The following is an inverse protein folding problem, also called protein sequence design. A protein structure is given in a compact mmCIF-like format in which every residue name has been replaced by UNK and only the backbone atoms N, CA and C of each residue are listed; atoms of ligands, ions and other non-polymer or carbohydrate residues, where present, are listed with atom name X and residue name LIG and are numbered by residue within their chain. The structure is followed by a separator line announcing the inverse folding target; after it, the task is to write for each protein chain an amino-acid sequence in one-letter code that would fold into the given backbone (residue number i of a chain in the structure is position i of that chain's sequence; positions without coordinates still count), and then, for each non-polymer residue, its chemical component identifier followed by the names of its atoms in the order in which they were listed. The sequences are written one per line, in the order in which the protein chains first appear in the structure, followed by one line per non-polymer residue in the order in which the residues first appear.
data_IF_946161238255
#
_entry.id   IF_946161238255
#
_cell.length_a   1.000
_cell.length_b   1.000
_cell.length_c   1.000
_cell.angle_alpha   90.00
_cell.angle_beta   90.00
_cell.angle_gamma   90.00
#
_symmetry.space_group_name_H-M   'P 1'
#
loop_
_entity.id
_entity.type
_entity.pdbx_description
1 polymer ?
#
# COMPACT_ATOMS: atom_id res chain seq x y z
N UNK A 1 8.15 14.94 -15.39
CA UNK A 1 7.96 14.25 -15.00
C UNK A 1 6.82 14.85 -13.09
N UNK A 2 6.26 13.89 -12.91
CA UNK A 2 5.71 14.58 -11.71
C UNK A 2 6.94 14.73 -10.68
N UNK A 3 6.75 15.91 -10.20
CA UNK A 3 7.77 16.64 -8.59
C UNK A 3 6.77 16.28 -7.30
N UNK A 4 7.13 16.21 -6.35
CA UNK A 4 6.81 16.78 -4.90
C UNK A 4 7.82 17.53 -3.80
N UNK A 5 7.35 17.97 -3.28
CA UNK A 5 7.98 18.97 -2.70
C UNK A 5 8.80 18.51 -1.63
N UNK A 6 8.48 17.41 -0.84
CA UNK A 6 9.37 16.65 -0.22
C UNK A 6 9.53 14.93 -0.07
N UNK A 7 10.95 15.11 0.31
CA UNK A 7 11.22 13.38 0.23
C UNK A 7 12.89 13.05 -0.13
N UNK A 8 13.12 11.24 -0.16
CA UNK A 8 14.20 11.04 -0.03
C UNK A 8 15.62 11.86 -1.06
N UNK A 9 15.17 12.34 -2.24
CA UNK A 9 15.41 13.17 -3.09
C UNK A 9 15.69 14.75 -3.30
N UNK A 10 14.92 14.93 -2.55
CA UNK A 10 14.38 16.79 -2.68
C UNK A 10 14.74 16.68 -1.27
N UNK A 11 14.86 16.29 -0.30
CA UNK A 11 15.25 16.61 1.07
C UNK A 11 13.87 17.29 1.73
N UNK A 12 13.93 17.69 3.21
CA UNK A 12 12.85 18.57 4.25
C UNK A 12 13.17 18.52 5.16
N UNK A 13 11.39 18.90 5.69
CA UNK A 13 12.02 19.33 7.47
C UNK A 13 11.93 18.18 8.05
N UNK A 14 10.91 17.35 7.68
CA UNK A 14 10.19 15.57 8.19
C UNK A 14 11.32 14.51 8.32
N UNK A 15 12.76 14.90 7.35
CA UNK A 15 13.68 13.72 6.82
C UNK A 15 14.17 13.40 8.33
N UNK A 16 15.09 12.37 8.33
CA UNK A 16 14.98 11.40 7.15
C UNK A 16 13.97 10.66 6.48
N UNK A 17 13.76 10.17 5.11
CA UNK A 17 12.80 9.56 4.54
C UNK A 17 12.78 7.82 4.58
N UNK A 18 14.21 7.19 4.26
CA UNK A 18 14.36 6.21 4.39
C UNK A 18 14.18 5.62 5.54
N UNK A 19 13.60 4.22 5.85
CA UNK A 19 13.04 3.73 7.01
C UNK A 19 14.70 3.18 7.55
N UNK A 20 15.95 2.57 6.83
CA UNK A 20 16.93 2.50 7.82
C UNK A 20 17.53 3.33 8.33
N UNK A 21 17.27 4.55 8.03
CA UNK A 21 18.15 5.89 8.65
C UNK A 21 17.34 6.32 9.73
N UNK A 22 16.01 6.03 10.04
CA UNK A 22 15.17 6.10 10.86
C UNK A 22 14.94 5.13 12.00
N UNK A 23 15.67 4.17 12.08
CA UNK A 23 16.19 3.37 12.60
C UNK A 23 16.17 3.03 13.97
N UNK A 24 16.83 4.20 14.67
CA UNK A 24 16.71 4.42 16.32
C UNK A 24 15.26 5.10 16.68
N UNK A 25 14.77 5.91 16.05
CA UNK A 25 13.02 5.96 16.35
C UNK A 25 12.22 4.70 16.75
N UNK A 26 11.99 4.37 15.83
CA UNK A 26 10.96 3.15 16.33
C UNK A 26 11.05 2.12 17.65
N UNK A 27 12.22 1.91 18.06
CA UNK A 27 11.95 1.06 19.71
C UNK A 27 11.33 2.46 20.50
N UNK A 28 11.53 3.33 20.44
CA UNK A 28 11.33 4.31 21.22
C UNK A 28 10.19 4.56 21.56
N UNK A 29 9.24 4.92 20.10
CA UNK A 29 7.81 4.71 20.44
C UNK A 29 6.90 3.03 20.88
N UNK A 30 7.70 1.90 20.12
CA UNK A 30 7.70 0.82 20.51
C UNK A 30 7.60 0.54 22.36
N UNK A 31 8.81 1.34 23.06
CA UNK A 31 8.46 1.13 24.38
C UNK A 31 7.24 1.87 24.87
N UNK A 32 7.00 3.33 24.24
CA UNK A 32 6.08 4.25 25.13
C UNK A 32 4.96 3.38 24.78
N UNK A 33 4.55 2.69 23.96
CA UNK A 33 3.27 1.98 23.75
C UNK A 33 3.45 0.63 25.12
N UNK A 34 4.55 -0.13 24.97
CA UNK A 34 4.46 -1.05 26.34
C UNK A 34 4.55 -0.49 27.38
N UNK A 35 4.73 0.93 27.86
CA UNK A 35 4.12 1.26 28.73
C UNK A 35 3.09 1.55 29.23
N UNK A 36 2.12 2.45 28.04
CA UNK A 36 0.79 2.29 28.00
C UNK A 36 0.05 1.46 28.08
N UNK A 37 0.64 0.18 27.88
CA UNK A 37 0.02 -1.32 27.84
C UNK A 37 -0.72 -1.14 26.42
N UNK A 38 -0.30 -0.49 25.46
CA UNK A 38 -0.88 -0.75 23.89
C UNK A 38 -0.12 -1.94 23.52
N UNK A 39 1.33 -2.20 23.97
CA UNK A 39 1.92 -3.30 23.34
C UNK A 39 2.74 -3.63 24.52
N UNK A 40 3.31 -5.34 24.17
CA UNK A 40 4.24 -6.09 25.28
C UNK A 40 5.20 -6.76 24.59
N UNK A 41 6.37 -6.90 25.55
CA UNK A 41 7.62 -7.92 24.65
C UNK A 41 7.29 -9.32 24.84
N UNK A 42 7.08 -10.00 23.79
CA UNK A 42 6.79 -10.99 23.25
C UNK A 42 8.80 -12.21 23.08
N UNK A 43 8.60 -13.17 24.22
CA UNK A 43 9.91 -13.80 23.99
C UNK A 43 9.62 -15.42 23.36
N UNK A 44 8.66 -15.56 23.16
CA UNK A 44 7.92 -16.80 22.30
C UNK A 44 9.10 -17.40 21.18
N UNK A 45 9.38 -18.76 21.20
CA UNK A 45 10.11 -18.70 19.94
C UNK A 45 10.10 -19.27 18.67
N UNK A 46 10.58 -19.34 17.48
CA UNK A 46 9.99 -19.48 16.02
C UNK A 46 9.09 -20.96 16.21
N UNK A 47 9.50 -21.80 16.82
CA UNK A 47 9.39 -23.68 16.73
C UNK A 47 8.22 -23.43 17.84
N UNK A 48 7.86 -23.08 19.25
CA UNK A 48 6.54 -22.42 19.68
C UNK A 48 5.67 -21.79 19.34
N UNK A 49 5.77 -20.77 18.48
CA UNK A 49 4.79 -20.25 17.20
C UNK A 49 4.60 -21.11 16.39
N UNK A 50 5.06 -21.85 15.62
CA UNK A 50 5.12 -23.04 14.58
C UNK A 50 4.06 -24.13 15.03
N UNK A 51 3.90 -24.34 16.37
CA UNK A 51 3.96 -25.44 17.36
C UNK A 51 2.50 -25.09 17.26
N UNK A 52 2.28 -24.15 17.57
CA UNK A 52 0.47 -23.39 18.01
C UNK A 52 -0.10 -23.56 16.94
N UNK A 53 0.63 -22.66 15.91
CA UNK A 53 -0.02 -22.39 14.68
C UNK A 53 -0.25 -24.34 13.74
N UNK A 54 0.34 -25.06 13.68
CA UNK A 54 -0.08 -26.27 13.36
C UNK A 54 -1.32 -27.23 14.16
N UNK A 55 -1.03 -26.37 15.43
CA UNK A 55 -2.31 -27.32 16.53
C UNK A 55 -4.00 -26.14 16.01
N UNK A 56 -3.63 -24.79 15.83
CA UNK A 56 -4.84 -24.64 15.22
C UNK A 56 -5.29 -25.42 14.14
N UNK A 57 -4.30 -25.27 12.95
CA UNK A 57 -4.33 -25.79 11.58
C UNK A 57 -5.47 -27.28 11.75
N UNK A 58 -4.88 -27.90 12.52
CA UNK A 58 -5.04 -29.73 12.93
C UNK A 58 -6.61 -29.58 13.25
N UNK A 59 -6.93 -28.11 13.94
CA UNK A 59 -8.35 -28.19 14.12
C UNK A 59 -9.50 -27.77 13.30
N UNK A 60 -9.05 -26.59 12.40
CA UNK A 60 -9.50 -26.11 11.57
C UNK A 60 -9.39 -24.77 11.58
N UNK A 61 -8.92 -24.13 12.66
CA UNK A 61 -8.94 -22.53 13.38
C UNK A 61 -7.77 -22.22 12.28
N UNK A 62 -8.43 -20.50 12.23
CA UNK A 62 -7.36 -19.78 11.95
C UNK A 62 -6.68 -19.08 13.46
N UNK A 63 -5.20 -19.46 12.92
CA UNK A 63 -4.23 -19.24 14.16
C UNK A 63 -3.97 -18.31 14.66
N UNK A 64 -4.28 -17.67 15.95
CA UNK A 64 -3.87 -16.31 16.05
C UNK A 64 -2.96 -16.80 17.34
N UNK A 65 -2.08 -15.15 18.09
CA UNK A 65 -1.44 -15.52 18.96
C UNK A 65 -2.36 -15.19 20.15
N UNK A 66 -2.33 -15.96 21.12
CA UNK A 66 -2.40 -16.15 22.26
C UNK A 66 -2.39 -15.71 23.58
N UNK A 67 -1.63 -14.41 23.32
CA UNK A 67 -1.06 -13.66 24.38
C UNK A 67 -0.45 -13.97 25.31
N UNK A 68 0.52 -15.38 25.51
CA UNK A 68 1.07 -16.03 26.27
C UNK A 68 2.35 -15.02 27.13
N UNK A 69 2.77 -14.25 26.23
CA UNK A 69 3.86 -13.36 27.05
C UNK A 69 3.27 -12.19 28.02
N UNK A 70 1.81 -11.42 27.16
CA UNK A 70 0.91 -10.71 27.78
C UNK A 70 0.79 -11.08 29.45
N UNK A 71 -0.08 -11.87 29.39
CA UNK A 71 -0.11 -12.40 30.38
C UNK A 71 0.82 -13.20 31.36
N UNK A 72 2.00 -13.83 31.22
CA UNK A 72 2.49 -14.24 32.45
C UNK A 72 4.15 -13.82 31.99
N UNK A 73 4.45 -12.09 31.39
CA UNK A 73 5.41 -12.09 31.52
C UNK A 73 5.20 -9.97 31.96
N UNK A 74 5.80 -10.14 33.06
CA UNK A 74 5.41 -8.37 34.02
C UNK A 74 6.17 -7.45 33.08
N UNK A 75 6.25 -5.96 32.76
CA UNK A 75 7.15 -5.27 32.25
C UNK A 75 8.68 -5.68 33.27
N UNK A 76 8.73 -5.86 34.74
CA UNK A 76 9.61 -5.71 34.96
C UNK A 76 10.55 -7.14 34.74
N UNK A 77 9.83 -8.24 34.67
CA UNK A 77 10.32 -9.51 34.17
C UNK A 77 10.70 -9.25 32.87
N UNK A 78 10.24 -8.40 31.84
CA UNK A 78 10.69 -8.51 30.27
C UNK A 78 11.85 -7.63 30.33
N UNK A 79 12.06 -6.44 31.52
CA UNK A 79 13.50 -5.39 31.53
C UNK A 79 14.58 -6.48 32.33
N UNK A 80 14.08 -7.34 32.69
CA UNK A 80 15.52 -8.17 33.45
C UNK A 80 15.93 -9.34 31.92
N UNK A 81 14.98 -10.14 31.43
CA UNK A 81 15.03 -11.05 30.36
C UNK A 81 15.58 -10.19 29.72
N UNK A 82 15.54 -9.12 28.96
CA UNK A 82 16.06 -8.38 28.08
C UNK A 82 17.58 -7.79 28.46
N UNK A 83 17.65 -7.18 29.44
CA UNK A 83 18.98 -7.21 30.09
C UNK A 83 19.99 -8.36 30.32
N UNK A 84 19.38 -9.46 30.60
CA UNK A 84 20.13 -10.75 30.48
C UNK A 84 20.41 -11.09 28.72
N UNK A 85 20.55 -10.47 27.99
CA UNK A 85 20.94 -10.35 26.41
C UNK A 85 19.20 -11.32 25.71
N UNK A 86 18.03 -11.88 26.54
CA UNK A 86 17.10 -12.59 25.98
C UNK A 86 17.31 -12.23 25.01
N UNK A 87 16.33 -12.93 23.37
CA UNK A 87 15.61 -12.26 21.86
C UNK A 87 14.56 -12.27 22.38
N UNK A 88 14.03 -11.09 22.12
CA UNK A 88 12.62 -10.91 22.07
C UNK A 88 11.60 -9.83 21.14
N UNK A 89 10.55 -9.73 20.53
CA UNK A 89 10.11 -9.20 19.65
C UNK A 89 8.63 -8.30 20.51
N UNK A 90 8.78 -6.76 19.91
CA UNK A 90 7.45 -5.74 20.94
C UNK A 90 5.93 -6.61 19.32
N UNK A 91 5.21 -7.18 20.39
CA UNK A 91 3.54 -7.05 19.82
C UNK A 91 2.90 -5.80 20.35
N UNK A 92 1.85 -5.58 19.19
CA UNK A 92 0.78 -4.69 19.53
C UNK A 92 -0.23 -6.28 20.76
N UNK A 93 -0.62 -4.98 21.21
CA UNK A 93 -1.87 -6.04 22.51
C UNK A 93 -3.21 -4.82 21.93
N UNK A 94 -3.68 -5.89 21.19
CA UNK A 94 -5.01 -6.08 20.63
C UNK A 94 -5.83 -6.13 21.56
N UNK A 95 -7.09 -5.45 21.72
CA UNK A 95 -8.25 -5.71 22.63
C UNK A 95 -9.04 -7.13 22.33
N UNK A 96 -9.61 -7.39 23.06
CA UNK A 96 -10.12 -9.33 23.27
C UNK A 96 -11.46 -8.91 22.89
N UNK A 97 -12.23 -7.94 23.38
CA UNK A 97 -13.65 -7.07 23.04
C UNK A 97 -13.84 -6.25 22.52
N UNK A 98 -14.76 -5.59 21.88
CA UNK A 98 -15.27 -4.15 21.41
C UNK A 98 -14.71 -4.17 19.70
N UNK A 99 -14.97 -3.23 19.13
CA UNK A 99 -14.47 -2.68 17.75
C UNK A 99 -12.99 -1.79 17.57
N UNK A 100 -12.63 -2.43 16.45
CA UNK A 100 -11.78 -1.56 15.50
C UNK A 100 -12.30 -0.78 14.52
N UNK A 101 -12.07 0.37 14.19
CA UNK A 101 -12.27 1.33 13.26
C UNK A 101 -12.11 2.16 12.41
N UNK A 102 -12.44 2.42 11.44
CA UNK A 102 -11.79 4.27 10.67
C UNK A 102 -12.67 4.46 9.92
N UNK A 103 -12.41 5.95 9.07
CA UNK A 103 -13.63 6.01 8.66
C UNK A 103 -12.54 6.60 7.45
N UNK A 104 -13.19 5.66 6.26
CA UNK A 104 -12.28 6.03 4.43
C UNK A 104 -13.38 7.10 3.66
N UNK A 105 -12.62 7.83 2.78
CA UNK A 105 -12.72 8.76 2.07
C UNK A 105 -14.09 7.85 1.22
N UNK A 106 -14.24 6.76 0.77
CA UNK A 106 -14.60 6.35 -0.61
C UNK A 106 -15.26 5.18 -0.21
N UNK A 107 -14.55 4.41 1.55
CA UNK A 107 -15.72 3.25 1.47
C UNK A 107 -16.52 3.77 2.85
N UNK A 108 -16.40 5.01 3.18
CA UNK A 108 -17.00 5.47 4.70
C UNK A 108 -16.56 5.06 5.89
N UNK A 109 -17.32 4.43 6.83
CA UNK A 109 -17.21 3.89 7.96
C UNK A 109 -17.04 2.19 7.84
N UNK A 110 -15.76 1.92 8.15
CA UNK A 110 -15.29 0.39 8.11
C UNK A 110 -14.98 0.05 9.67
N UNK A 111 -15.47 -0.66 10.29
CA UNK A 111 -15.29 -1.24 11.34
C UNK A 111 -15.55 -3.01 11.29
N UNK A 112 -14.55 -3.41 12.07
CA UNK A 112 -14.21 -5.08 12.80
C UNK A 112 -14.41 -5.43 14.14
N UNK A 113 -14.90 -6.39 14.45
CA UNK A 113 -14.47 -7.23 16.13
C UNK A 113 -13.15 -7.58 15.83
N UNK A 114 -12.39 -6.78 17.37
CA UNK A 114 -11.14 -6.84 18.04
C UNK A 114 -10.77 -8.49 17.77
N UNK A 115 -11.90 -9.09 18.19
CA UNK A 115 -11.10 -10.37 18.27
C UNK A 115 -10.94 -11.30 17.17
N UNK A 116 -11.20 -10.86 15.89
CA UNK A 116 -11.05 -10.84 14.49
C UNK A 116 -9.54 -10.60 14.42
N UNK A 117 -8.72 -9.71 14.92
CA UNK A 117 -7.74 -9.11 14.75
C UNK A 117 -6.78 -9.92 15.50
N UNK A 118 -5.11 -10.25 14.69
CA UNK A 118 -3.88 -10.72 15.64
C UNK A 118 -3.01 -9.43 15.91
N UNK A 119 -2.50 -10.09 17.52
CA UNK A 119 -1.15 -9.24 17.82
C UNK A 119 0.27 -9.01 16.49
N UNK A 120 -0.31 -8.08 15.80
CA UNK A 120 1.40 -8.04 14.73
C UNK A 120 2.49 -7.87 15.98
N UNK A 121 3.39 -8.57 15.47
CA UNK A 121 4.92 -8.20 15.55
C UNK A 121 4.99 -6.43 15.60
N UNK A 122 5.54 -5.17 16.08
CA UNK A 122 5.93 -3.97 15.98
C UNK A 122 7.31 -4.07 15.75
N UNK A 123 7.92 -4.16 16.56
CA UNK A 123 9.63 -4.63 16.47
C UNK A 123 10.17 -5.98 16.54
N UNK A 124 10.96 -6.13 15.57
CA UNK A 124 11.63 -7.74 14.87
C UNK A 124 12.77 -8.13 16.09
N UNK A 125 12.97 -8.94 16.03
CA UNK A 125 14.26 -9.53 17.29
C UNK A 125 15.66 -8.78 16.61
N UNK A 126 15.96 -8.32 15.36
CA UNK A 126 16.90 -7.77 14.70
C UNK A 126 16.36 -6.19 15.26
N UNK A 127 15.57 -5.36 15.99
CA UNK A 127 15.50 -3.99 15.85
C UNK A 127 14.71 -3.68 15.36
N UNK A 128 14.46 -4.43 13.50
CA UNK A 128 13.50 -3.36 13.22
C UNK A 128 12.41 -3.29 12.88
N UNK A 129 11.37 -2.41 12.67
CA UNK A 129 10.00 -2.47 12.92
C UNK A 129 9.97 -2.83 11.42
N UNK A 130 8.20 -3.65 11.59
CA UNK A 130 7.64 -4.24 10.72
C UNK A 130 7.33 -2.95 10.06
N UNK A 131 6.14 -3.34 8.90
CA UNK A 131 5.54 -2.54 7.84
C UNK A 131 4.48 -1.83 8.37
N UNK A 132 3.84 -2.69 9.24
CA UNK A 132 2.74 -2.09 10.57
C UNK A 132 2.68 -1.16 11.35
N UNK A 133 3.96 -1.37 12.00
CA UNK A 133 4.04 0.21 13.14
C UNK A 133 5.21 1.08 12.52
N UNK A 134 6.14 1.01 11.32
CA UNK A 134 6.71 1.98 10.77
C UNK A 134 5.92 2.62 10.21
N UNK A 135 5.01 2.61 9.14
CA UNK A 135 3.47 3.62 8.98
C UNK A 135 3.13 4.38 10.01
N UNK A 136 2.48 3.85 10.75
CA UNK A 136 2.08 4.71 11.77
C UNK A 136 3.06 5.64 12.62
N UNK A 137 4.16 5.15 12.74
CA UNK A 137 5.51 6.30 13.53
C UNK A 137 5.30 7.70 12.46
N UNK A 138 6.16 6.87 11.17
CA UNK A 138 6.45 7.84 9.93
C UNK A 138 5.12 8.88 9.20
N UNK A 139 3.74 7.70 9.78
CA UNK A 139 3.18 8.92 9.09
C UNK A 139 2.48 10.45 10.31
N UNK A 140 2.59 9.50 11.43
CA UNK A 140 2.85 10.77 12.57
C UNK A 140 3.43 12.03 12.70
N UNK A 141 5.02 11.37 12.66
CA UNK A 141 6.31 12.15 12.53
C UNK A 141 6.46 12.92 11.17
N UNK A 142 6.17 12.53 9.90
CA UNK A 142 5.91 12.98 9.00
C UNK A 142 5.08 14.37 8.69
N UNK A 143 4.30 14.02 9.48
CA UNK A 143 2.42 14.92 9.57
C UNK A 143 1.80 14.96 8.17
N UNK A 144 2.05 13.90 8.16
CA UNK A 144 1.13 13.11 6.68
C UNK A 144 -0.51 13.56 7.22
N UNK A 145 -1.28 13.95 5.78
CA UNK A 145 -2.77 14.67 6.55
C UNK A 145 -3.86 13.45 5.99
N UNK A 146 -3.13 12.95 4.96
CA UNK A 146 -3.87 11.98 4.01
C UNK A 146 -3.23 10.95 3.66
N UNK A 147 -2.79 9.53 4.11
CA UNK A 147 -3.49 8.33 3.23
C UNK A 147 -4.06 7.51 2.39
N UNK A 148 -2.89 7.92 1.02
CA UNK A 148 -3.39 7.51 -0.59
C UNK A 148 -2.68 5.98 -1.03
N UNK A 149 -3.44 4.74 -0.65
CA UNK A 149 -3.35 3.74 -1.27
C UNK A 149 -4.31 2.49 -1.68
N UNK A 150 -3.50 1.54 -2.07
CA UNK A 150 -4.53 0.56 -2.32
C UNK A 150 -5.36 -0.05 -1.87
N UNK A 151 -6.61 -0.90 -2.09
CA UNK A 151 -7.58 -1.20 -1.38
C UNK A 151 -7.10 -2.27 -0.51
N UNK A 152 -6.00 -3.86 -0.60
CA UNK A 152 -5.69 -4.42 -0.05
C UNK A 152 -5.20 -4.22 1.24
N UNK A 153 -4.88 -3.05 1.78
CA UNK A 153 -4.82 -2.15 3.16
C UNK A 153 -6.17 -2.02 3.61
N UNK A 154 -7.45 -2.31 3.41
CA UNK A 154 -8.49 -1.77 4.14
C UNK A 154 -8.79 -2.74 5.34
N UNK A 155 -8.41 -4.04 4.78
CA UNK A 155 -8.42 -4.89 6.38
C UNK A 155 -7.29 -4.60 7.32
N UNK A 156 -6.45 -3.76 6.44
CA UNK A 156 -5.52 -3.61 7.92
C UNK A 156 -5.55 -2.62 8.81
N UNK A 157 -6.00 -1.38 8.39
CA UNK A 157 -6.60 0.07 8.71
C UNK A 157 -6.66 0.41 9.91
N UNK A 158 -7.81 -0.76 10.46
CA UNK A 158 -8.41 -1.03 11.96
C UNK A 158 -7.19 -0.94 13.15
N UNK A 159 -6.48 -1.95 12.64
CA UNK A 159 -4.87 -1.90 13.21
C UNK A 159 -4.18 -1.19 13.69
N UNK A 160 -4.03 -0.23 12.65
CA UNK A 160 -3.30 0.92 12.55
C UNK A 160 -4.22 2.12 13.42
N UNK A 161 -5.26 1.90 13.28
CA UNK A 161 -6.18 3.05 14.55
C UNK A 161 -6.11 2.59 16.11
N UNK A 162 -5.77 1.67 16.09
CA UNK A 162 -5.80 1.16 17.36
C UNK A 162 -4.25 1.51 17.61
N UNK A 163 -3.32 1.69 17.25
CA UNK A 163 -1.97 2.10 17.82
C UNK A 163 -1.84 3.81 17.84
N UNK A 164 -2.69 4.28 16.76
CA UNK A 164 -2.99 6.01 17.04
C UNK A 164 -3.83 6.25 18.00
N UNK A 165 -4.83 5.31 18.06
CA UNK A 165 -5.43 5.04 19.95
C UNK A 165 -4.20 5.06 21.11
N UNK A 166 -3.92 4.16 20.80
CA UNK A 166 -2.83 4.30 22.27
C UNK A 166 -2.14 4.95 22.12
N UNK A 167 -1.32 5.66 21.09
CA UNK A 167 -0.69 6.58 21.44
C UNK A 167 -1.59 7.69 22.13
N UNK A 168 -2.49 7.78 21.70
CA UNK A 168 -3.55 9.17 22.35
C UNK A 168 -3.09 9.98 20.86
N UNK A 169 -2.84 10.19 18.82
CA UNK A 169 -2.12 10.63 18.38
C UNK A 169 -3.70 10.44 17.29
N UNK A 170 -4.02 11.44 16.69
CA UNK A 170 -5.13 11.75 15.35
C UNK A 170 -4.31 10.62 14.58
N UNK A 171 -5.27 9.93 13.72
CA UNK A 171 -5.35 9.36 12.76
C UNK A 171 -5.30 10.21 11.60
N UNK A 172 -4.42 9.63 10.34
CA UNK A 172 -4.90 10.20 9.21
C UNK A 172 -5.99 9.92 8.46
N UNK A 173 -5.95 11.04 7.62
CA UNK A 173 -7.32 10.35 6.10
C UNK A 173 -7.23 9.61 5.80
N UNK A 174 -8.29 8.57 5.29
CA UNK A 174 -7.86 7.10 4.72
C UNK A 174 -8.47 7.75 3.25
N UNK A 175 -7.74 7.41 2.37
CA UNK A 175 -8.07 6.91 0.91
C UNK A 175 -7.91 5.54 0.13
N UNK A 176 -8.66 4.77 0.86
CA UNK A 176 -8.16 3.62 -0.13
C UNK A 176 -8.33 3.05 -1.67
N UNK A 177 -7.78 3.12 -2.64
CA UNK A 177 -7.88 3.33 -3.98
C UNK A 177 -8.53 2.04 -4.89
N UNK A 178 -9.25 1.87 -5.51
CA UNK A 178 -9.65 0.42 -5.80
C UNK A 178 -8.24 0.07 -7.02
N UNK A 179 -7.74 -1.04 -7.21
CA UNK A 179 -7.03 -1.80 -8.09
C UNK A 179 -7.40 -1.25 -9.87
N UNK A 180 -6.08 -0.75 -10.45
CA UNK A 180 -6.41 -0.72 -11.63
C UNK A 180 -5.91 -2.46 -12.29
N UNK A 181 -7.00 -2.73 -12.92
CA UNK A 181 -7.08 -4.04 -13.81
C UNK A 181 -6.92 -3.98 -15.44
N UNK A 182 -6.36 -5.38 -15.49
CA UNK A 182 -6.76 -4.94 -17.46
C UNK A 182 -7.20 -6.53 -17.24
N UNK A 183 -7.49 -6.49 -18.53
CA UNK A 183 -7.78 -7.90 -19.78
C UNK A 183 -6.41 -8.54 -19.95
N UNK A 184 -6.84 -10.25 -19.97
CA UNK A 184 -5.78 -10.78 -20.15
C UNK A 184 -6.13 -12.56 -20.60
N UNK A 185 -5.09 -12.86 -20.62
CA UNK A 185 -5.71 -14.85 -21.01
C UNK A 185 -4.93 -15.50 -20.05
N UNK A 186 -5.47 -15.56 -19.34
CA UNK A 186 -5.18 -17.04 -18.20
C UNK A 186 -4.05 -18.09 -18.97
N UNK A 187 -2.88 -18.11 -18.25
CA UNK A 187 -2.03 -18.36 -18.50
C UNK A 187 -1.35 -19.44 -17.51
N UNK A 188 -0.96 -20.90 -17.93
CA UNK A 188 -0.06 -21.85 -17.11
C UNK A 188 0.80 -21.17 -16.11
N UNK A 189 0.73 -21.49 -15.13
CA UNK A 189 2.23 -20.98 -13.68
C UNK A 189 3.43 -21.27 -14.26
N UNK A 190 3.63 -22.29 -14.67
CA UNK A 190 4.91 -22.86 -15.04
C UNK A 190 5.45 -22.64 -16.31
N UNK A 191 4.74 -22.70 -17.57
CA UNK A 191 4.75 -22.82 -18.86
C UNK A 191 4.26 -21.60 -19.45
N UNK A 192 3.68 -20.41 -18.78
CA UNK A 192 3.08 -19.38 -19.34
C UNK A 192 2.39 -19.36 -20.62
N UNK A 193 1.89 -20.71 -21.01
CA UNK A 193 1.56 -20.59 -22.48
C UNK A 193 0.10 -19.99 -21.89
N UNK A 194 -1.03 -19.94 -22.70
CA UNK A 194 -2.45 -19.77 -22.65
C UNK A 194 -3.09 -21.31 -22.49
N UNK A 195 -3.86 -21.03 -21.51
CA UNK A 195 -4.83 -22.30 -21.10
C UNK A 195 -6.24 -22.13 -21.77
N UNK A 196 -6.22 -23.04 -23.10
CA UNK A 196 -7.68 -23.03 -24.00
C UNK A 196 -8.76 -23.46 -23.07
N UNK A 197 -9.48 -23.27 -23.39
CA UNK A 197 -11.26 -24.45 -22.75
C UNK A 197 -10.78 -25.53 -23.94
N UNK A 198 -12.24 -25.99 -23.54
CA UNK A 198 -12.94 -26.90 -24.67
C UNK A 198 -12.83 -27.12 -25.29
N UNK A 199 -13.01 -26.10 -26.18
CA UNK A 199 -13.14 -25.42 -27.90
C UNK A 199 -12.17 -25.24 -28.66
N UNK A 200 -11.22 -25.28 -27.71
CA UNK A 200 -9.67 -24.60 -27.99
C UNK A 200 -9.31 -23.09 -27.80
N UNK A 201 -10.56 -22.02 -27.22
CA UNK A 201 -10.42 -21.02 -27.40
C UNK A 201 -9.41 -20.46 -26.12
N UNK A 202 -8.65 -19.45 -26.03
CA UNK A 202 -8.06 -18.63 -24.59
C UNK A 202 -8.57 -18.68 -23.97
N UNK A 203 -8.90 -18.22 -22.43
CA UNK A 203 -9.52 -17.99 -21.69
C UNK A 203 -9.46 -16.45 -21.38
N UNK A 204 -10.62 -15.79 -21.41
CA UNK A 204 -10.36 -14.54 -20.67
C UNK A 204 -10.47 -14.32 -19.45
N UNK A 205 -9.47 -13.53 -18.64
CA UNK A 205 -9.59 -12.98 -17.45
C UNK A 205 -9.23 -11.76 -17.04
N UNK A 206 -10.03 -10.99 -16.39
CA UNK A 206 -9.67 -9.87 -15.81
C UNK A 206 -8.43 -9.60 -14.12
N UNK A 207 -7.57 -9.33 -14.35
CA UNK A 207 -6.94 -9.17 -13.15
C UNK A 207 -6.07 -7.94 -13.28
N UNK A 208 -5.07 -8.08 -11.28
CA UNK A 208 -4.74 -6.88 -11.57
C UNK A 208 -3.71 -6.49 -12.40
N UNK A 209 -3.18 -5.57 -12.77
CA UNK A 209 -2.34 -4.67 -13.47
C UNK A 209 -0.68 -5.27 -12.47
N UNK A 210 -0.21 -5.36 -13.10
CA UNK A 210 1.41 -6.26 -12.01
C UNK A 210 2.43 -6.58 -12.95
N UNK A 211 3.51 -5.63 -12.94
CA UNK A 211 4.51 -5.60 -13.27
C UNK A 211 5.55 -7.30 -13.54
N UNK A 212 4.81 -7.69 -12.38
CA UNK A 212 5.24 -9.48 -12.38
C UNK A 212 4.71 -10.45 -13.06
N UNK A 213 3.46 -9.69 -14.41
CA UNK A 213 3.03 -10.51 -15.35
C UNK A 213 3.34 -9.91 -16.75
N UNK A 214 4.61 -9.05 -16.69
CA UNK A 214 4.80 -8.49 -17.90
C UNK A 214 4.07 -7.35 -18.48
N UNK A 215 3.01 -6.81 -17.08
CA UNK A 215 2.71 -5.24 -17.97
C UNK A 215 3.68 -4.57 -18.00
N UNK A 216 3.18 -3.63 -18.66
CA UNK A 216 4.32 -2.23 -18.93
C UNK A 216 4.47 -1.19 -17.89
N UNK A 217 5.68 -1.04 -17.38
CA UNK A 217 5.60 0.08 -16.92
C UNK A 217 5.72 1.38 -17.12
N UNK A 218 5.64 2.84 -16.48
CA UNK A 218 5.43 4.22 -17.01
C UNK A 218 6.79 4.14 -18.32
N UNK A 219 7.96 3.61 -17.78
CA UNK A 219 9.19 3.47 -18.39
C UNK A 219 9.51 2.71 -19.76
N UNK A 220 8.08 1.83 -19.96
CA UNK A 220 7.92 1.00 -20.81
C UNK A 220 7.01 1.64 -21.61
N UNK A 221 6.20 2.12 -21.38
CA UNK A 221 5.57 3.15 -22.54
C UNK A 221 6.44 4.60 -22.94
N UNK A 222 7.05 4.74 -22.14
CA UNK A 222 7.71 6.01 -23.40
C UNK A 222 8.68 5.16 -24.03
N UNK A 223 9.76 4.06 -23.45
CA UNK A 223 10.40 3.52 -24.81
C UNK A 223 9.40 2.80 -25.75
N UNK A 224 8.29 2.57 -25.66
CA UNK A 224 7.41 2.26 -27.33
C UNK A 224 6.90 3.52 -27.92
N UNK A 225 7.14 4.72 -27.22
CA UNK A 225 6.68 5.97 -27.95
C UNK A 225 5.86 6.70 -27.53
N UNK A 226 5.04 6.34 -26.61
CA UNK A 226 3.94 7.18 -25.82
C UNK A 226 4.54 8.40 -25.24
N UNK A 227 3.88 9.47 -25.69
CA UNK A 227 4.50 10.81 -24.72
C UNK A 227 3.94 10.84 -23.52
N UNK A 228 4.70 11.18 -22.30
CA UNK A 228 4.55 11.52 -21.19
C UNK A 228 3.17 11.87 -20.91
N UNK A 229 2.66 13.08 -21.32
CA UNK A 229 1.80 13.87 -21.30
C UNK A 229 0.37 12.87 -21.60
N UNK A 230 0.57 11.82 -22.59
CA UNK A 230 -1.16 11.29 -22.92
C UNK A 230 -0.80 10.52 -21.65
N UNK A 231 0.34 9.85 -21.35
CA UNK A 231 0.10 8.60 -20.14
C UNK A 231 -0.18 9.39 -19.15
N UNK A 232 0.48 10.36 -18.51
CA UNK A 232 -0.02 10.95 -17.31
C UNK A 232 -1.77 11.53 -17.46
N UNK A 233 -2.15 11.60 -18.56
CA UNK A 233 -3.57 12.55 -18.74
C UNK A 233 -4.57 11.27 -18.93
N UNK A 234 -4.09 10.27 -19.12
CA UNK A 234 -4.98 8.88 -19.34
C UNK A 234 -4.72 8.01 -18.03
N UNK A 235 -4.07 8.15 -17.03
CA UNK A 235 -3.79 7.32 -15.89
C UNK A 235 -4.60 8.62 -15.07
N UNK A 236 -4.96 9.50 -14.80
CA UNK A 236 -5.56 10.12 -13.88
C UNK A 236 -6.97 10.22 -14.59
N UNK A 237 -7.40 9.56 -15.52
CA UNK A 237 -8.97 9.58 -16.05
C UNK A 237 -9.05 8.04 -15.42
N UNK A 238 -8.23 7.33 -15.00
CA UNK A 238 -8.29 5.61 -14.79
C UNK A 238 -8.43 6.11 -12.98
N UNK A 239 -10.35 5.87 -13.34
CA UNK A 239 -10.72 5.37 -11.53
C UNK A 239 -10.88 6.98 -11.29
N UNK A 240 -10.64 8.54 -11.89
CA UNK A 240 -11.67 9.64 -11.45
C UNK A 240 -11.91 10.07 -12.65
N UNK A 241 -13.08 10.84 -12.11
CA UNK A 241 -13.45 11.89 -12.87
C UNK A 241 -14.02 13.00 -12.82
N UNK A 242 -13.55 14.28 -13.67
CA UNK A 242 -13.95 15.79 -13.31
C UNK A 242 -15.52 15.89 -13.03
N UNK A 243 -15.95 16.18 -11.92
CA UNK A 243 -17.51 16.84 -11.76
C UNK A 243 -17.91 17.85 -13.54
N UNK A 244 -17.55 19.04 -13.45
CA UNK A 244 -18.34 19.72 -14.21
C UNK A 244 -17.93 19.47 -15.66
N UNK A 245 -17.44 18.66 -16.89
CA UNK A 245 -16.69 18.91 -17.82
C UNK A 245 -16.62 17.39 -18.34
N UNK A 246 -16.92 17.13 -19.42
CA UNK A 246 -17.08 16.04 -20.46
C UNK A 246 -15.22 15.91 -21.22
N UNK A 247 -14.77 17.04 -21.00
CA UNK A 247 -13.63 16.91 -21.57
C UNK A 247 -12.67 16.00 -21.13
N UNK A 248 -11.77 15.28 -21.93
CA UNK A 248 -11.03 14.25 -21.46
C UNK A 248 -9.19 14.29 -22.04
N UNK A 249 -9.01 15.74 -22.38
CA UNK A 249 -7.33 16.15 -22.47
C UNK A 249 -7.35 17.15 -21.44
N UNK A 250 -6.48 17.15 -20.56
CA UNK A 250 -6.15 17.82 -19.18
C UNK A 250 -4.29 18.20 -19.78
N UNK A 251 -3.93 19.38 -19.65
CA UNK A 251 -2.36 19.36 -19.03
C UNK A 251 -2.21 19.43 -17.66
N UNK A 252 -0.87 19.12 -16.73
CA UNK A 252 -0.93 18.90 -15.83
C UNK A 252 -1.42 19.89 -15.02
N UNK A 253 -1.22 21.40 -15.21
CA UNK A 253 -2.03 22.65 -14.73
C UNK A 253 -3.37 22.31 -14.82
N UNK A 254 -3.99 21.93 -15.15
CA UNK A 254 -5.76 21.68 -15.29
C UNK A 254 -5.70 20.56 -14.61
N UNK A 255 -5.43 19.25 -14.45
CA UNK A 255 -5.64 18.29 -13.28
C UNK A 255 -5.04 18.73 -11.96
N UNK A 256 -4.35 19.72 -11.86
CA UNK A 256 -3.69 20.21 -10.66
C UNK A 256 -5.48 21.41 -10.21
N UNK A 257 -5.80 22.36 -10.91
CA UNK A 257 -6.85 23.02 -11.00
C UNK A 257 -8.03 22.20 -10.74
N UNK A 258 -8.54 21.29 -11.25
CA UNK A 258 -9.26 20.86 -11.59
C UNK A 258 -9.89 19.25 -10.45
N UNK A 259 -9.01 18.96 -10.02
CA UNK A 259 -8.77 17.52 -8.66
C UNK A 259 -9.65 18.10 -7.94
N UNK A 260 -10.48 16.77 -7.76
CA UNK A 260 -11.63 16.92 -6.46
C UNK A 260 -11.47 15.10 -6.07
N UNK A 261 -11.40 15.14 -4.76
CA UNK A 261 -11.04 14.10 -4.63
C UNK A 261 -12.91 12.80 -4.62
N UNK A 262 -13.74 13.99 -4.10
CA UNK A 262 -14.83 13.40 -4.78
C UNK A 262 -15.45 12.98 -5.73
N UNK A 263 -14.26 12.70 -7.13
CA UNK A 263 -14.40 12.46 -8.33
C UNK A 263 -13.86 11.10 -8.47
N UNK A 264 -12.89 11.03 -7.26
CA UNK A 264 -12.68 9.27 -7.44
C UNK A 264 -13.80 8.34 -7.66
N UNK A 265 -13.63 7.38 -8.18
CA UNK A 265 -14.51 6.03 -8.56
C UNK A 265 -14.20 4.93 -7.56
N UNK A 266 -15.34 3.87 -7.02
CA UNK A 266 -14.94 2.84 -5.65
C UNK A 266 -14.76 1.91 -6.70
N UNK A 267 -15.04 1.65 -7.68
CA UNK A 267 -14.83 0.45 -8.59
C UNK A 267 -13.54 0.09 -9.01
N UNK A 268 -13.15 -0.81 -9.50
CA UNK A 268 -11.93 -1.16 -10.65
C UNK A 268 -11.93 -0.48 -11.52
N UNK A 269 -10.75 0.28 -11.55
CA UNK A 269 -10.79 0.88 -13.76
C UNK A 269 -9.93 -0.17 -14.54
N UNK A 270 -10.33 -0.72 -15.82
CA UNK A 270 -9.54 -1.41 -16.46
C UNK A 270 -8.91 -0.61 -17.46
N UNK A 271 -7.53 -0.95 -17.48
CA UNK A 271 -6.46 -0.48 -18.41
C UNK A 271 -6.49 -0.91 -19.41
N UNK A 272 -7.00 0.08 -20.37
CA UNK A 272 -7.39 -0.25 -21.68
C UNK A 272 -6.42 0.26 -22.85
N UNK A 273 -5.16 -0.32 -23.56
CA UNK A 273 -4.03 -0.17 -23.92
C UNK A 273 -4.57 0.73 -25.60
N UNK A 274 -5.45 0.05 -25.79
CA UNK A 274 -6.77 1.18 -26.93
C UNK A 274 -6.39 2.21 -27.06
N UNK A 275 -7.42 2.51 -26.19
CA UNK A 275 -7.65 3.78 -25.26
C UNK A 275 -6.03 4.47 -24.89
N UNK A 276 -5.36 4.19 -24.42
CA UNK A 276 -3.80 4.55 -23.87
C UNK A 276 -3.81 5.31 -25.54
N UNK A 277 -3.56 4.19 -26.58
CA UNK A 277 -3.21 4.89 -27.70
C UNK A 277 -3.75 5.85 -28.48
N UNK A 278 -5.10 5.70 -28.18
CA UNK A 278 -5.65 6.53 -29.28
C UNK A 278 -5.40 8.23 -28.30
N UNK A 279 -5.12 8.22 -26.89
CA UNK A 279 -4.98 9.45 -26.47
C UNK A 279 -3.45 9.76 -26.58
N UNK A 280 -2.36 8.61 -27.30
CA UNK A 280 -1.23 9.39 -27.53
C UNK A 280 -0.85 9.88 -28.57
N UNK A 281 -2.46 9.43 -29.80
CA UNK A 281 -2.59 9.83 -31.27
C UNK A 281 -2.87 10.93 -30.88
N UNK A 282 -3.96 11.17 -30.32
CA UNK A 282 -4.10 13.24 -30.15
C UNK A 282 -3.06 14.03 -29.70
N UNK A 283 -2.31 13.50 -28.42
CA UNK A 283 -1.52 14.31 -28.20
C UNK A 283 -0.13 14.28 -29.08
N UNK A 284 0.07 13.68 -30.14
CA UNK A 284 0.92 14.07 -31.33
C UNK A 284 0.55 14.40 -32.26
N UNK A 285 -1.34 14.66 -32.49
CA UNK A 285 -1.48 15.49 -33.44
C UNK A 285 -1.91 16.87 -33.19
N UNK A 286 -1.87 16.92 -31.91
CA UNK A 286 -1.67 18.53 -30.97
C UNK A 286 -0.16 19.56 -31.41
N UNK A 287 0.90 18.44 -31.35
CA UNK A 287 2.38 18.70 -31.70
C UNK A 287 2.26 19.83 -32.86
N UNK A 288 3.65 20.46 -32.77
CA UNK A 288 3.71 21.88 -34.07
C UNK A 288 4.41 20.87 -34.81
N UNK A 289 4.72 21.13 -35.91
CA UNK A 289 5.52 19.93 -37.55
C UNK A 289 6.84 20.26 -36.25
N UNK A 290 7.46 21.48 -36.19
CA UNK A 290 8.65 21.07 -35.55
C UNK A 290 9.09 20.23 -34.67
N UNK A 291 8.37 20.17 -33.35
CA UNK A 291 8.07 19.55 -32.38
C UNK A 291 7.96 17.88 -33.00
N UNK A 292 6.93 17.40 -33.31
CA UNK A 292 6.89 16.65 -34.11
C UNK A 292 8.37 15.90 -35.03
N UNK A 293 8.51 16.60 -35.62
CA UNK A 293 10.22 16.41 -36.50
C UNK A 293 11.13 15.91 -35.58
N UNK A 294 11.02 16.29 -34.51
CA UNK A 294 12.13 16.81 -33.40
C UNK A 294 12.02 15.02 -32.82
N UNK A 295 10.72 15.40 -32.46
CA UNK A 295 10.41 14.05 -31.57
C UNK A 295 10.13 12.60 -32.38
N UNK A 296 9.92 12.48 -34.01
CA UNK A 296 10.42 11.28 -34.39
C UNK A 296 11.20 11.18 -35.06
N UNK A 297 12.78 11.92 -34.89
CA UNK A 297 14.29 11.81 -35.18
C UNK A 297 14.63 10.37 -34.62
N UNK A 298 15.13 9.90 -33.43
CA UNK A 298 15.19 8.40 -32.71
C UNK A 298 14.38 7.79 -33.31
N UNK A 299 13.13 7.52 -33.63
CA UNK A 299 12.53 6.42 -34.69
C UNK A 299 12.43 6.34 -36.10
N UNK A 300 13.15 7.42 -37.02
CA UNK A 300 13.41 6.98 -38.39
C UNK A 300 14.68 7.06 -38.47
N UNK A 301 15.85 7.01 -37.43
CA UNK A 301 17.10 6.86 -37.30
C UNK A 301 17.06 5.10 -36.66
N UNK A 302 16.60 4.13 -36.64
CA UNK A 302 16.60 3.20 -36.37
C UNK A 302 16.16 2.19 -37.62
#
# INVERSE_FOLDING_TARGET
GLAYDEGPDVGGEYGPYIQTQRRDLYPKFAWELVEKGGAYCCFCTKEEIEADRKAAEAKGETYKYNKKCLHNVSLEEAKRRIAAGEPYVIRQNVPTTGKASFDDMLYGHVEVDCDTLDDNVLIKADGLPTYNFANVVDDHLMAISHVMRGTEYLSSAPKYNLLYEAFGWKPPIYLHLPPVMIESVLKDKETKQPILDENGNEQPIVRKLSKRWGDPSFEDLLQKGYLKEAIINYIALLGWAPKDTNEEFFSMDDLIRIFDENGINKSPSIFDTNKLTWFNAEYIRRLTPEAYAEMAKPWLSQ
#
